data_IF_829513665505
#
_entry.id   IF_829513665505
#
_cell.length_a   1.000
_cell.length_b   1.000
_cell.length_c   1.000
_cell.angle_alpha   90.00
_cell.angle_beta   90.00
_cell.angle_gamma   90.00
#
_symmetry.space_group_name_H-M   'P 1'
#
loop_
_entity.id
_entity.type
_entity.pdbx_description
1 polymer ?
#
# COMPACT_ATOMS: atom_id res chain seq x y z
N UNK A 1 -3.18 -7.01 -9.99
CA UNK A 1 -1.73 -7.23 -9.06
C UNK A 1 -2.10 -6.58 -8.18
N UNK A 2 -1.51 -6.98 -6.98
CA UNK A 2 -1.75 -7.02 -5.65
C UNK A 2 -0.45 -5.58 -5.77
N UNK A 3 -0.50 -4.56 -5.28
CA UNK A 3 0.54 -3.14 -5.38
C UNK A 3 1.11 -3.35 -4.13
N UNK A 4 0.79 -4.09 -2.86
CA UNK A 4 1.28 -3.88 -1.53
C UNK A 4 1.74 -4.92 -1.28
N UNK A 5 2.16 -5.44 -0.31
CA UNK A 5 2.23 -6.97 0.45
C UNK A 5 1.33 -6.82 1.43
N UNK A 6 -0.14 -6.78 1.51
CA UNK A 6 -0.93 -6.72 2.11
C UNK A 6 -2.26 -7.43 1.97
N UNK A 7 -3.06 -7.73 3.28
CA UNK A 7 -4.34 -7.88 3.09
C UNK A 7 -4.93 -7.44 1.71
N UNK A 8 -6.28 -8.11 1.26
CA UNK A 8 -6.84 -7.75 -0.09
C UNK A 8 -7.36 -6.58 0.44
N UNK A 9 -8.21 -6.23 1.63
CA UNK A 9 -9.32 -5.33 1.91
C UNK A 9 -9.01 -4.29 2.22
N UNK A 10 -7.20 -3.78 2.51
CA UNK A 10 -6.46 -2.66 2.85
C UNK A 10 -6.06 -2.44 1.52
N UNK A 11 -6.04 -2.72 0.06
CA UNK A 11 -5.50 -2.27 -0.96
C UNK A 11 -6.60 -0.78 -1.32
N UNK A 12 -7.68 -0.93 -1.24
CA UNK A 12 -8.37 0.22 -1.62
C UNK A 12 -8.34 1.45 -1.37
N UNK A 13 -8.62 1.17 0.35
CA UNK A 13 -8.14 1.90 1.60
C UNK A 13 -6.35 2.84 1.30
N UNK A 14 -5.83 2.20 1.41
CA UNK A 14 -4.74 2.35 1.51
C UNK A 14 -4.16 3.26 0.25
N UNK A 15 -4.71 2.79 -1.15
CA UNK A 15 -4.55 3.67 -2.64
C UNK A 15 -5.24 4.55 -2.28
N UNK A 16 -6.33 5.13 -1.44
CA UNK A 16 -7.16 6.44 -1.52
C UNK A 16 -6.10 6.91 -0.60
N UNK A 17 -5.57 7.01 0.48
CA UNK A 17 -4.74 7.46 1.44
C UNK A 17 -3.58 8.12 0.46
N UNK A 18 -2.72 7.27 -0.30
CA UNK A 18 -1.71 7.67 -0.87
C UNK A 18 -2.00 8.49 -1.84
N UNK A 19 -3.29 8.55 -3.06
CA UNK A 19 -3.33 9.63 -3.65
C UNK A 19 -3.75 10.99 -3.39
N UNK A 20 -4.52 10.81 -1.74
CA UNK A 20 -4.95 11.87 -1.21
C UNK A 20 -3.64 12.62 -0.47
N UNK A 21 -2.84 12.07 0.14
CA UNK A 21 -1.11 12.51 0.49
C UNK A 21 -0.50 13.06 -0.13
N UNK A 22 -0.76 12.45 -1.61
CA UNK A 22 0.25 13.19 -3.10
C UNK A 22 -0.43 14.22 -3.38
N UNK A 23 -1.24 14.44 -3.50
CA UNK A 23 -1.89 15.22 -4.44
C UNK A 23 -2.28 16.38 -3.43
N UNK A 24 -1.85 16.94 -2.23
CA UNK A 24 -2.09 17.61 -1.17
C UNK A 24 -0.71 18.03 -0.48
N UNK A 25 0.30 16.98 -0.58
CA UNK A 25 1.33 17.00 -0.16
C UNK A 25 1.51 17.16 1.23
N UNK A 26 0.47 16.43 1.65
CA UNK A 26 0.40 16.34 3.23
C UNK A 26 1.68 15.69 3.76
N UNK A 27 2.04 16.41 4.78
CA UNK A 27 3.26 15.41 5.56
C UNK A 27 2.26 14.58 7.28
N UNK A 28 2.97 13.84 7.24
CA UNK A 28 2.51 12.80 8.17
C UNK A 28 2.55 13.72 9.66
N UNK A 29 3.18 14.70 10.18
CA UNK A 29 3.21 15.88 11.34
C UNK A 29 1.83 16.28 10.99
N UNK A 30 1.87 17.29 9.74
CA UNK A 30 0.17 17.82 9.78
C UNK A 30 -1.49 16.93 10.04
N UNK A 31 -1.21 15.54 10.32
CA UNK A 31 -2.00 14.93 10.00
C UNK A 31 -3.03 14.60 11.47
N UNK A 32 -4.00 15.34 11.14
CA UNK A 32 -4.99 15.36 12.77
C UNK A 32 -5.75 13.75 12.86
N UNK A 33 -6.49 13.34 11.61
CA UNK A 33 -7.45 12.34 11.78
C UNK A 33 -7.09 11.58 10.21
N UNK A 34 -7.32 10.77 9.55
CA UNK A 34 -7.52 9.59 8.88
C UNK A 34 -8.85 9.10 8.82
N UNK A 35 -10.10 9.74 7.93
CA UNK A 35 -11.10 8.54 8.48
C UNK A 35 -11.03 7.72 7.23
N UNK A 36 -11.23 6.12 7.69
CA UNK A 36 -11.61 5.13 6.35
C UNK A 36 -13.03 4.83 6.39
N UNK A 37 -13.58 5.50 5.11
CA UNK A 37 -14.91 4.80 4.75
C UNK A 37 -14.70 3.42 4.21
N UNK A 38 -15.64 2.46 4.06
CA UNK A 38 -15.99 1.06 3.73
C UNK A 38 -16.83 0.51 3.63
N UNK A 39 -17.44 -0.51 3.15
CA UNK A 39 -18.45 -1.59 3.20
C UNK A 39 -18.54 -1.85 5.36
N UNK A 40 -19.27 -2.27 5.55
CA UNK A 40 -19.79 -2.43 6.65
C UNK A 40 -18.71 -3.80 7.80
N UNK A 41 -18.92 -4.64 6.59
CA UNK A 41 -17.76 -5.86 6.81
C UNK A 41 -16.44 -5.76 6.75
N UNK A 42 -15.94 -5.03 5.93
CA UNK A 42 -15.14 -4.28 6.25
C UNK A 42 -14.28 -3.44 7.42
N UNK A 43 -15.08 -2.87 7.36
CA UNK A 43 -15.01 -1.87 8.65
C UNK A 43 -14.72 -2.51 9.92
N UNK A 44 -15.40 -3.93 9.92
CA UNK A 44 -15.32 -4.62 11.66
C UNK A 44 -14.19 -4.97 11.33
N UNK A 45 -13.81 -5.71 10.25
CA UNK A 45 -12.65 -6.23 9.69
C UNK A 45 -11.26 -5.39 10.51
N UNK A 46 -10.92 -4.61 9.47
CA UNK A 46 -9.75 -3.39 9.20
C UNK A 46 -9.94 -2.58 10.39
N UNK A 47 -11.00 -2.12 10.99
CA UNK A 47 -11.16 -1.36 12.37
C UNK A 47 -10.92 -2.25 13.93
N UNK A 48 -10.83 -3.35 13.91
CA UNK A 48 -10.48 -4.24 14.49
C UNK A 48 -9.99 -3.96 15.47
N UNK A 49 -9.60 -3.75 16.92
CA UNK A 49 -9.21 -3.16 17.98
C UNK A 49 -7.84 -3.83 18.29
N UNK A 50 -7.63 -5.32 17.77
CA UNK A 50 -6.34 -6.14 18.21
C UNK A 50 -5.05 -5.20 16.85
N UNK A 51 -5.81 -4.83 15.49
CA UNK A 51 -5.23 -4.42 14.43
C UNK A 51 -4.75 -3.43 14.50
N UNK A 52 -4.43 -2.19 16.02
CA UNK A 52 -4.10 -1.23 16.00
C UNK A 52 -2.76 -1.07 16.61
N UNK A 53 -2.18 -2.56 16.64
CA UNK A 53 -0.82 -2.85 17.85
C UNK A 53 -0.41 -4.06 17.24
N UNK A 54 0.07 -4.34 15.96
CA UNK A 54 0.95 -5.42 15.43
C UNK A 54 2.18 -5.39 16.02
N UNK A 55 2.53 -6.95 16.30
CA UNK A 55 4.07 -7.01 16.77
C UNK A 55 4.91 -8.17 16.00
N UNK A 56 4.15 -7.99 14.81
CA UNK A 56 4.89 -9.13 13.89
C UNK A 56 4.42 -8.97 12.58
N UNK A 57 5.50 -9.25 11.78
CA UNK A 57 5.06 -9.15 10.43
C UNK A 57 3.50 -9.63 9.98
N UNK A 58 2.95 -10.89 10.18
CA UNK A 58 1.74 -11.30 9.63
C UNK A 58 0.57 -10.52 10.87
N UNK A 59 1.27 -9.87 12.23
CA UNK A 59 0.03 -9.26 12.09
C UNK A 59 -0.19 -7.90 11.35
N UNK A 60 1.63 -7.02 11.47
CA UNK A 60 1.09 -6.12 10.49
C UNK A 60 0.80 -6.13 9.27
N UNK A 61 0.69 -6.93 8.85
CA UNK A 61 0.65 -6.74 7.00
C UNK A 61 -0.97 -7.12 6.94
N UNK A 62 -2.08 -7.59 8.02
CA UNK A 62 -3.44 -7.68 7.79
C UNK A 62 -3.87 -6.20 9.10
N UNK A 63 -2.83 -5.39 9.29
CA UNK A 63 -3.40 -4.30 10.34
C UNK A 63 -3.30 -3.00 9.24
N UNK A 64 -4.61 -2.27 9.02
CA UNK A 64 -4.88 -1.05 7.54
C UNK A 64 -4.19 -0.22 8.95
N UNK A 65 -4.45 0.30 10.03
CA UNK A 65 -3.63 1.39 11.08
C UNK A 65 -2.26 1.22 10.62
N UNK A 66 -1.40 0.31 10.86
CA UNK A 66 -0.01 0.06 10.29
C UNK A 66 0.04 0.35 9.23
N UNK A 67 -0.68 0.06 8.11
CA UNK A 67 -0.10 0.25 6.87
C UNK A 67 -0.69 1.69 6.41
N UNK A 68 -1.26 2.18 7.03
CA UNK A 68 -1.58 3.79 6.79
C UNK A 68 -0.29 4.38 7.48
N UNK A 69 -0.22 3.90 8.60
CA UNK A 69 0.91 5.18 9.40
C UNK A 69 2.08 5.01 8.88
N UNK A 70 2.67 3.35 8.69
CA UNK A 70 4.01 3.30 7.41
C UNK A 70 3.76 3.70 5.63
N UNK A 71 2.87 3.87 5.46
CA UNK A 71 2.67 4.27 4.06
C UNK A 71 3.18 6.53 4.01
N UNK A 72 1.98 6.68 4.98
CA UNK A 72 2.18 8.24 5.41
C UNK A 72 3.63 8.37 5.66
N UNK A 73 4.27 7.90 6.64
CA UNK A 73 5.67 8.21 7.32
C UNK A 73 6.74 8.04 6.23
N UNK A 74 6.69 6.47 5.88
CA UNK A 74 7.70 6.43 4.56
C UNK A 74 7.24 6.69 3.16
N UNK A 75 5.87 7.11 3.01
CA UNK A 75 5.88 7.68 1.30
C UNK A 75 5.51 5.87 0.42
N UNK A 76 6.23 4.85 0.94
CA UNK A 76 5.79 3.30 0.74
C UNK A 76 4.84 2.39 1.66
N UNK A 77 4.49 1.43 0.53
CA UNK A 77 4.15 0.08 1.69
C UNK A 77 5.02 -1.30 1.02
N UNK A 78 5.98 -1.40 1.45
CA UNK A 78 6.83 -2.52 0.63
C UNK A 78 7.27 -3.39 1.48
N UNK A 79 8.56 -4.89 1.47
CA UNK A 79 8.39 -5.60 2.17
C UNK A 79 9.84 -5.14 3.10
N UNK A 80 10.21 -3.85 3.08
CA UNK A 80 11.31 -3.41 3.87
C UNK A 80 10.11 -2.81 5.37
N UNK A 81 8.87 -2.27 5.07
CA UNK A 81 7.80 -1.56 5.93
C UNK A 81 7.43 -2.94 7.09
N UNK A 82 7.85 -4.54 6.43
CA UNK A 82 7.66 -5.35 7.27
C UNK A 82 8.19 -6.01 8.00
N UNK A 83 9.36 -5.70 8.27
CA UNK A 83 10.65 -6.07 8.89
C UNK A 83 10.52 -5.52 10.69
N UNK A 84 10.75 -6.39 11.08
CA UNK A 84 10.97 -6.32 12.65
C UNK A 84 10.95 -4.58 13.18
N UNK A 85 12.22 -4.17 12.54
CA UNK A 85 12.58 -3.08 13.68
C UNK A 85 11.72 -1.81 13.25
N UNK A 86 10.88 -2.42 12.21
CA UNK A 86 9.94 -1.10 11.67
C UNK A 86 8.57 -1.46 12.16
N UNK A 87 7.65 -2.56 11.75
CA UNK A 87 7.01 -2.96 12.89
C UNK A 87 7.06 -3.04 14.30
N UNK A 88 7.94 -3.10 15.09
CA UNK A 88 7.98 -2.51 16.76
C UNK A 88 8.23 -1.02 16.54
N UNK A 89 8.10 -0.47 15.38
CA UNK A 89 8.85 1.54 15.87
C UNK A 89 7.31 1.71 16.26
N UNK A 90 7.71 1.92 17.98
CA UNK A 90 6.30 2.84 18.58
C UNK A 90 5.88 4.43 17.58
N UNK A 91 6.91 5.05 16.98
CA UNK A 91 7.15 6.29 16.47
C UNK A 91 5.21 6.36 15.85
N UNK A 92 5.07 4.94 15.31
CA UNK A 92 4.14 4.70 14.88
C UNK A 92 2.71 4.68 15.13
N UNK A 93 3.11 4.89 16.50
CA UNK A 93 1.66 4.34 17.28
C UNK A 93 0.53 5.70 17.39
N UNK A 94 1.34 6.78 17.46
CA UNK A 94 0.35 8.01 17.64
C UNK A 94 -0.29 7.76 16.42
N UNK A 95 0.21 7.87 14.87
CA UNK A 95 -0.46 8.01 13.49
C UNK A 95 -1.11 6.61 13.43
N UNK A 96 -1.24 5.34 13.94
CA UNK A 96 -2.08 4.66 13.97
C UNK A 96 -3.41 4.85 14.38
N UNK A 97 -3.25 5.56 15.79
CA UNK A 97 -4.36 6.32 16.73
C UNK A 97 -5.70 6.89 16.33
N UNK A 98 -4.57 8.24 14.98
CA UNK A 98 -5.23 8.83 13.72
C UNK A 98 -6.25 8.22 13.33
N UNK A 99 -6.15 6.60 12.76
CA UNK A 99 -6.81 6.24 12.35
C UNK A 99 -8.14 5.95 12.28
N UNK A 100 -9.25 6.04 12.04
CA UNK A 100 -10.82 5.65 12.26
C UNK A 100 -11.06 4.67 10.80
N UNK A 101 -11.86 3.69 11.61
CA UNK A 101 -12.52 2.58 10.04
C UNK A 101 -13.95 3.25 10.51
N UNK A 102 -14.77 3.32 9.42
CA UNK A 102 -16.32 3.17 9.62
C UNK A 102 -16.94 2.85 8.35
N UNK A 103 -17.99 2.11 9.10
CA UNK A 103 -19.42 1.55 7.70
C UNK A 103 -19.50 2.90 6.57
N UNK A 104 -19.81 2.76 5.47
CA UNK A 104 -20.85 3.55 4.69
C UNK A 104 -21.72 3.02 3.63
N UNK A 105 -22.85 2.80 4.12
CA UNK A 105 -23.78 2.59 3.31
C UNK A 105 -24.46 3.28 2.06
N UNK A 106 -23.40 4.50 1.62
CA UNK A 106 -23.80 4.16 -0.10
C UNK A 106 -22.64 3.17 -0.72
N UNK A 107 -21.90 2.64 0.31
CA UNK A 107 -20.71 1.56 -0.70
C UNK A 107 -21.36 0.25 -0.08
N UNK A 108 -22.68 0.02 0.46
CA UNK A 108 -23.20 -1.13 0.32
C UNK A 108 -23.93 -1.34 -0.71
N UNK A 109 -24.79 -0.52 -0.95
CA UNK A 109 -25.62 -0.29 -2.20
C UNK A 109 -24.73 -0.80 -3.34
N UNK A 110 -23.19 -0.28 -3.65
CA UNK A 110 -22.86 -0.23 -4.88
C UNK A 110 -21.84 -2.24 -4.58
N UNK A 111 -22.51 -2.61 -3.73
CA UNK A 111 -21.34 -4.01 -3.78
C UNK A 111 -22.45 -5.80 -4.38
N UNK A 112 -21.92 -6.27 -5.16
CA UNK A 112 -20.32 -6.58 -5.16
C UNK A 112 -19.59 -6.03 -6.27
N UNK A 113 -20.02 -5.18 -7.08
CA UNK A 113 -20.16 -4.64 -8.53
C UNK A 113 -18.76 -3.80 -8.27
N UNK A 114 -18.46 -3.15 -7.40
CA UNK A 114 -17.22 -2.08 -6.59
C UNK A 114 -17.63 -2.50 -4.88
N UNK A 115 -16.00 -2.66 -4.77
CA UNK A 115 -16.16 -2.55 -3.65
C UNK A 115 -14.86 -1.31 -2.88
N UNK A 116 -15.83 0.17 -3.19
CA UNK A 116 -15.16 1.36 -2.90
C UNK A 116 -14.58 1.45 -1.45
N UNK A 117 -13.44 2.20 -1.97
CA UNK A 117 -13.21 2.78 -0.02
C UNK A 117 -12.84 4.80 -0.46
N UNK A 118 -13.17 5.27 0.65
CA UNK A 118 -13.07 6.80 0.51
C UNK A 118 -12.12 6.98 1.56
N UNK A 119 -10.72 7.57 1.71
CA UNK A 119 -10.04 7.87 3.10
C UNK A 119 -10.68 9.90 2.86
N UNK A 120 -11.04 10.10 4.14
CA UNK A 120 -10.50 11.72 4.27
C UNK A 120 -9.27 12.26 5.03
N UNK A 121 -8.51 12.76 5.45
CA UNK A 121 -7.50 13.04 5.74
C UNK A 121 -7.75 14.81 6.13
N UNK A 122 -7.85 14.54 7.74
CA UNK A 122 -8.01 16.11 8.38
C UNK A 122 -6.66 16.45 8.56
N UNK A 123 -6.07 17.36 8.16
CA UNK A 123 -4.49 18.46 8.31
C UNK A 123 -4.85 19.16 9.83
N UNK A 124 -4.39 19.22 10.80
CA UNK A 124 -3.78 20.22 11.73
C UNK A 124 -4.28 21.74 11.83
N UNK A 125 -4.41 21.94 10.49
CA UNK A 125 -5.11 23.47 10.59
C UNK A 125 -6.81 23.66 10.09
N UNK A 126 -7.21 22.50 10.52
CA UNK A 126 -8.59 21.89 10.17
C UNK A 126 -8.80 21.50 8.47
N UNK A 127 -8.14 21.95 7.33
CA UNK A 127 -8.73 21.60 6.58
C UNK A 127 -8.80 20.12 6.32
N UNK A 128 -9.38 19.33 5.55
CA UNK A 128 -9.74 18.19 5.21
C UNK A 128 -9.92 17.92 3.66
N UNK A 129 -9.44 16.69 3.05
CA UNK A 129 -9.05 16.32 2.15
C UNK A 129 -9.93 14.68 1.68
N UNK A 130 -10.80 14.48 0.57
CA UNK A 130 -10.79 13.34 0.55
C UNK A 130 -10.35 12.67 -0.77
N UNK A 131 -10.27 11.53 -0.76
CA UNK A 131 -9.93 10.83 -2.05
C UNK A 131 -11.32 9.45 -2.13
N UNK A 132 -12.13 9.35 -2.76
CA UNK A 132 -12.77 7.98 -2.87
C UNK A 132 -12.16 6.83 -4.29
N UNK A 133 -11.86 5.82 -4.08
CA UNK A 133 -11.20 4.63 -4.92
C UNK A 133 -12.71 3.78 -5.21
N UNK A 134 -13.05 3.48 -6.22
CA UNK A 134 -13.46 2.14 -6.76
C UNK A 134 -12.63 0.79 -6.62
N UNK A 135 -11.58 0.81 -7.20
CA UNK A 135 -11.00 0.07 -7.27
C UNK A 135 -9.79 0.16 -6.93
N UNK A 136 -8.94 -0.92 -6.26
CA UNK A 136 -7.38 -0.86 -5.85
C UNK A 136 -6.45 -0.79 -6.65
N UNK A 137 -5.58 0.48 -6.95
CA UNK A 137 -4.18 -0.12 -7.16
C UNK A 137 -3.54 -0.93 -8.12
N UNK A 138 -3.88 -1.40 -8.91
CA UNK A 138 -3.23 -2.62 -9.56
C UNK A 138 -4.20 -3.60 -10.08
N UNK A 139 -5.59 -3.02 -9.41
CA UNK A 139 -6.86 -3.65 -10.41
C UNK A 139 -6.51 -3.47 -12.22
N UNK A 140 -7.04 -4.24 -13.14
CA UNK A 140 -6.69 -3.98 -14.52
C UNK A 140 -7.36 -2.32 -15.14
N UNK A 141 -8.25 -2.12 -14.22
CA UNK A 141 -8.60 -0.61 -14.49
C UNK A 141 -8.13 0.55 -14.20
N UNK A 142 -6.91 0.07 -12.77
CA UNK A 142 -6.49 1.51 -12.36
C UNK A 142 -5.04 0.50 -11.78
N UNK A 143 -4.28 0.08 -13.48
CA UNK A 143 -2.82 -0.85 -12.90
C UNK A 143 -1.60 0.29 -12.92
N UNK A 144 -1.22 -0.74 -12.21
CA UNK A 144 0.42 0.48 -12.15
C UNK A 144 1.45 0.27 -13.35
N UNK A 145 1.80 1.72 -13.14
CA UNK A 145 2.92 1.90 -14.41
C UNK A 145 4.05 1.58 -14.26
N UNK A 146 4.58 0.83 -15.58
CA UNK A 146 5.96 0.48 -15.43
C UNK A 146 7.03 0.81 -14.37
N UNK A 147 7.25 2.24 -13.86
CA UNK A 147 7.87 2.72 -12.88
C UNK A 147 7.55 1.96 -11.63
N UNK A 148 6.27 2.07 -11.40
CA UNK A 148 5.58 1.30 -9.95
C UNK A 148 6.21 -0.04 -10.06
N UNK A 149 5.74 -0.99 -10.82
CA UNK A 149 6.89 -2.38 -11.41
C UNK A 149 7.86 -2.50 -10.73
N UNK A 150 8.82 -1.15 -11.20
CA UNK A 150 10.35 -1.52 -11.39
C UNK A 150 10.68 -1.66 -10.03
N UNK A 151 10.07 -0.20 -9.44
CA UNK A 151 10.11 0.14 -7.54
C UNK A 151 10.07 -0.69 -7.08
N UNK A 152 8.89 -1.68 -7.02
CA UNK A 152 8.18 -3.05 -6.62
C UNK A 152 8.78 -3.97 -6.67
N UNK A 153 9.61 -4.37 -7.97
CA UNK A 153 10.16 -5.16 -8.15
C UNK A 153 12.07 -5.11 -7.15
N UNK A 154 12.58 -3.75 -7.98
CA UNK A 154 13.76 -3.59 -6.88
C UNK A 154 13.50 -3.67 -5.57
N UNK A 155 12.26 -3.46 -4.94
CA UNK A 155 12.29 -3.61 -2.98
C UNK A 155 12.16 -5.24 -3.04
N UNK A 156 11.44 -6.20 -3.95
CA UNK A 156 11.80 -7.53 -3.56
C UNK A 156 12.93 -7.75 -3.82
N UNK A 157 13.54 -7.40 -5.02
CA UNK A 157 15.09 -8.71 -5.28
C UNK A 157 16.03 -7.88 -4.97
N UNK A 158 16.29 -6.66 -4.74
CA UNK A 158 17.31 -5.72 -4.52
C UNK A 158 17.80 -6.32 -3.32
N UNK A 159 17.55 -6.77 -2.51
CA UNK A 159 18.31 -7.64 -1.17
C UNK A 159 18.45 -8.90 -1.66
N UNK A 160 18.27 -9.72 -2.51
CA UNK A 160 18.40 -10.98 -3.00
C UNK A 160 19.46 -11.03 -4.03
N UNK A 161 19.41 -10.30 -4.93
CA UNK A 161 20.75 -10.30 -6.09
C UNK A 161 20.93 -9.04 -6.39
N UNK A 162 20.88 -7.86 -5.92
CA UNK A 162 21.24 -6.54 -5.42
C UNK A 162 20.47 -6.13 -7.02
N UNK A 163 20.55 -4.39 -6.61
CA UNK A 163 20.22 -3.54 -7.40
C UNK A 163 20.25 -3.05 -8.77
N UNK A 164 21.50 -3.68 -9.21
CA UNK A 164 22.33 -3.60 -10.27
C UNK A 164 21.65 -4.68 -11.45
N UNK A 165 21.54 -5.90 -10.62
CA UNK A 165 20.96 -7.20 -11.31
C UNK A 165 19.63 -7.59 -11.62
N UNK A 166 18.83 -6.35 -10.79
CA UNK A 166 17.30 -6.08 -10.50
C UNK A 166 17.10 -5.16 -11.67
N UNK A 167 17.73 -4.10 -12.03
CA UNK A 167 17.88 -2.91 -13.06
C UNK A 167 17.84 -4.19 -14.81
N UNK A 168 18.80 -5.14 -14.69
CA UNK A 168 19.35 -5.78 -16.00
C UNK A 168 18.01 -6.69 -16.41
N UNK A 169 17.41 -7.63 -15.18
CA UNK A 169 15.99 -8.18 -14.98
C UNK A 169 14.87 -7.35 -16.02
N UNK A 170 14.38 -6.25 -15.21
CA UNK A 170 14.01 -5.01 -15.37
C UNK A 170 13.49 -5.28 -16.75
N UNK A 171 14.74 -4.81 -17.50
CA UNK A 171 14.91 -3.99 -18.62
C UNK A 171 14.91 -5.27 -19.71
N UNK A 172 15.61 -6.49 -19.49
CA UNK A 172 15.38 -7.96 -19.80
C UNK A 172 14.06 -8.20 -20.22
N UNK A 173 13.64 -8.30 -19.23
CA UNK A 173 11.95 -8.67 -19.25
C UNK A 173 11.06 -7.56 -20.46
N UNK A 174 10.96 -6.63 -19.66
CA UNK A 174 10.32 -5.56 -20.56
C UNK A 174 10.26 -5.11 -22.41
N UNK A 175 11.83 -5.66 -22.60
CA UNK A 175 12.65 -6.00 -23.90
C UNK A 175 12.17 -7.28 -24.36
N UNK A 176 11.66 -8.35 -23.88
CA UNK A 176 11.50 -9.72 -24.33
C UNK A 176 10.95 -10.32 -25.22
N UNK A 177 9.73 -9.47 -26.01
CA UNK A 177 8.79 -9.77 -26.91
C UNK A 177 9.66 -9.36 -28.12
N UNK A 178 11.23 -8.83 -28.49
CA UNK A 178 12.30 -8.57 -29.69
C UNK A 178 13.44 -9.80 -29.14
N UNK A 179 13.45 -10.78 -28.16
CA UNK A 179 14.54 -11.74 -27.66
C UNK A 179 14.89 -12.64 -28.41
N UNK A 180 15.36 -13.41 -29.32
CA UNK A 180 15.47 -14.26 -30.00
C UNK A 180 15.80 -15.58 -29.75
N UNK A 181 16.18 -15.40 -27.86
CA UNK A 181 16.49 -15.98 -27.25
C UNK A 181 16.52 -16.04 -25.66
N UNK A 182 16.39 -16.89 -25.17
CA UNK A 182 15.88 -16.73 -23.92
C UNK A 182 17.10 -16.50 -22.24
N UNK A 183 18.55 -17.03 -22.75
CA UNK A 183 19.93 -17.39 -21.80
C UNK A 183 19.93 -16.37 -21.00
N UNK A 184 19.87 -15.19 -21.28
CA UNK A 184 20.03 -13.98 -21.43
C UNK A 184 19.35 -14.08 -19.37
N UNK A 185 17.95 -14.38 -19.79
CA UNK A 185 16.57 -14.59 -18.89
C UNK A 185 17.62 -14.98 -17.43
N UNK A 186 17.83 -16.58 -18.00
CA UNK A 186 18.41 -17.67 -16.94
C UNK A 186 19.29 -16.81 -16.37
N UNK A 187 20.29 -16.62 -17.38
CA UNK A 187 21.88 -15.76 -16.36
C UNK A 187 21.61 -14.75 -15.75
N UNK A 188 20.48 -14.19 -16.09
CA UNK A 188 20.08 -12.92 -14.46
C UNK A 188 19.54 -13.46 -13.68
N UNK A 189 18.58 -14.89 -13.44
CA UNK A 189 17.94 -15.33 -12.62
C UNK A 189 18.32 -16.31 -11.84
N UNK A 190 19.30 -16.65 -12.09
CA UNK A 190 20.69 -17.38 -11.20
C UNK A 190 21.80 -16.77 -10.60
N UNK A 191 21.66 -17.31 -9.11
CA UNK A 191 23.15 -16.72 -8.57
C UNK A 191 24.37 -17.55 -8.76
N UNK A 192 25.39 -16.10 -9.22
CA UNK A 192 26.24 -16.74 -9.25
C UNK A 192 27.36 -16.95 -7.89
#
# INVERSE_FOLDING_TARGET
MKSFPIEALSHAPLTAMMKTVKEHKIQANDVKEIKVEVIARAADILGDPHKYRPDSKETADHSLPYCMAAGLVDGMVTPLQFKEERVLDKSLIPIMDKVKVVANEEFEALFPKFQPSRVTITTADGKSHATRVDVPKGDPRDPMTEDEIAVKFTALGGNVIGKDQCKKLQKFIMSMEGAEKLEGLFELTTKR
#
